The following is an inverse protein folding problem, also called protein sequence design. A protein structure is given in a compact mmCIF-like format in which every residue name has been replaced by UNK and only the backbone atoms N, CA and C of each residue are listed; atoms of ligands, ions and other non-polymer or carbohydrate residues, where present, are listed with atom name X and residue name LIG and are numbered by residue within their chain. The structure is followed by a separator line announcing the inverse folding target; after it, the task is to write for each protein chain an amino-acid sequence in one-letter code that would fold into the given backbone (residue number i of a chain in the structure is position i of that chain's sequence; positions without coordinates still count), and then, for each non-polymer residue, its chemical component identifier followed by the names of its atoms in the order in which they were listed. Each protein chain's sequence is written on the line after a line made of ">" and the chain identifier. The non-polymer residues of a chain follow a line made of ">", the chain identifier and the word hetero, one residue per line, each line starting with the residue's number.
data_IF_683471570668
#
_entry.id   IF_683471570668
#
_cell.length_a   1.000
_cell.length_b   1.000
_cell.length_c   1.000
_cell.angle_alpha   90.00
_cell.angle_beta   90.00
_cell.angle_gamma   90.00
#
_symmetry.space_group_name_H-M   'P 1'
#
loop_
_entity.id
_entity.type
_entity.pdbx_description
1 polymer ?
#
# COMPACT_ATOMS: atom_id res chain seq x y z
N UNK A 1 8.38 5.96 7.32
CA UNK A 1 7.69 7.17 6.48
C UNK A 1 7.88 7.25 5.13
N UNK A 2 6.93 6.88 4.40
CA UNK A 2 6.82 6.34 2.79
C UNK A 2 7.47 8.13 2.20
N UNK A 3 8.51 8.07 1.31
CA UNK A 3 8.81 9.22 0.37
C UNK A 3 8.55 8.83 -1.01
N UNK A 4 7.92 10.19 -1.75
CA UNK A 4 8.76 9.47 -3.31
C UNK A 4 9.76 9.84 -3.51
N UNK A 5 9.73 9.15 -4.72
CA UNK A 5 10.93 9.50 -5.84
C UNK A 5 11.07 10.89 -5.94
N UNK A 6 12.30 11.04 -6.18
CA UNK A 6 12.48 12.66 -6.71
C UNK A 6 12.53 13.36 -5.59
N UNK A 7 12.21 13.05 -4.01
CA UNK A 7 12.37 14.32 -3.19
C UNK A 7 13.41 14.68 -2.38
N UNK A 8 13.45 15.90 -2.29
CA UNK A 8 14.68 16.55 -1.83
C UNK A 8 15.08 15.96 -0.40
N UNK A 9 16.80 15.55 -0.79
CA UNK A 9 17.45 15.11 0.75
C UNK A 9 17.39 16.10 1.92
N UNK A 10 17.48 17.41 1.70
CA UNK A 10 17.45 18.44 2.80
C UNK A 10 16.74 18.52 3.22
N UNK A 11 15.18 18.52 2.72
CA UNK A 11 13.89 18.73 3.67
C UNK A 11 13.63 17.32 4.74
N UNK A 12 13.81 15.99 4.11
CA UNK A 12 13.91 14.83 5.12
C UNK A 12 14.54 15.25 5.78
N UNK A 13 16.02 15.22 5.79
CA UNK A 13 17.30 15.55 6.71
C UNK A 13 16.35 16.95 7.98
N UNK A 14 16.15 18.06 7.43
CA UNK A 14 15.37 18.56 8.46
C UNK A 14 14.22 18.13 9.43
N UNK A 15 13.32 17.59 8.58
CA UNK A 15 12.22 16.79 8.90
C UNK A 15 12.66 16.03 10.09
N UNK A 16 13.72 14.93 9.99
CA UNK A 16 13.91 14.13 10.55
C UNK A 16 14.81 14.45 12.30
N UNK A 17 15.86 15.85 11.81
CA UNK A 17 16.33 16.61 13.03
C UNK A 17 15.15 16.74 13.75
N UNK A 18 14.22 17.23 13.61
CA UNK A 18 12.79 17.59 14.49
C UNK A 18 12.42 16.86 15.19
N UNK A 19 12.33 16.12 14.79
CA UNK A 19 11.70 14.62 15.55
C UNK A 19 12.45 13.38 16.08
N UNK A 20 13.51 13.29 15.82
CA UNK A 20 14.29 12.26 16.33
C UNK A 20 14.23 12.68 17.57
N UNK A 21 14.48 13.43 18.40
CA UNK A 21 14.40 13.24 20.15
C UNK A 21 13.12 12.72 20.60
N UNK A 22 12.02 12.88 19.70
CA UNK A 22 10.83 12.20 20.23
C UNK A 22 10.61 10.97 19.60
N UNK A 23 10.89 10.45 18.80
CA UNK A 23 10.82 9.00 18.33
C UNK A 23 12.08 8.20 18.50
N UNK A 24 11.57 6.70 19.06
CA UNK A 24 12.86 5.61 19.34
C UNK A 24 13.11 5.38 18.31
N UNK A 25 12.79 5.60 16.85
CA UNK A 25 13.82 5.63 15.89
C UNK A 25 12.77 5.38 14.59
N UNK A 26 13.10 5.72 13.35
CA UNK A 26 12.05 5.56 12.06
C UNK A 26 13.22 4.96 11.00
N UNK A 27 12.09 4.39 10.04
CA UNK A 27 12.37 3.75 9.51
C UNK A 27 12.06 4.36 7.37
N UNK A 28 12.49 5.24 6.71
CA UNK A 28 12.35 5.66 5.99
C UNK A 28 12.45 4.68 4.77
N UNK A 29 11.26 4.98 3.71
CA UNK A 29 11.24 4.05 2.66
C UNK A 29 11.26 4.90 1.40
N UNK A 30 11.87 4.44 0.59
CA UNK A 30 11.90 5.35 -0.73
C UNK A 30 11.07 4.29 -1.99
N UNK A 31 9.78 5.91 -2.64
CA UNK A 31 9.13 4.91 -3.37
C UNK A 31 10.21 4.34 -4.89
N UNK A 32 9.47 3.35 -5.11
CA UNK A 32 10.71 2.57 -6.21
C UNK A 32 11.73 2.19 -5.91
N UNK A 33 12.25 1.79 -4.81
CA UNK A 33 13.47 1.47 -4.22
C UNK A 33 13.53 -0.04 -4.05
N UNK A 34 12.12 -0.47 -4.30
CA UNK A 34 12.00 -1.81 -4.50
C UNK A 34 11.52 -2.22 -5.83
N UNK A 35 11.76 -3.58 -6.38
CA UNK A 35 11.30 -3.85 -7.71
C UNK A 35 10.02 -4.15 -7.70
N UNK A 36 9.54 -4.99 -6.40
CA UNK A 36 8.00 -5.11 -5.99
C UNK A 36 7.30 -4.70 -5.06
N UNK A 37 7.11 -3.10 -5.07
CA UNK A 37 6.17 -3.15 -3.62
C UNK A 37 4.83 -3.93 -3.25
N UNK A 38 4.52 -4.10 -1.79
CA UNK A 38 3.50 -4.76 -2.05
C UNK A 38 2.00 -4.16 -2.30
N UNK A 39 1.59 -3.02 -2.42
CA UNK A 39 0.88 -1.95 -2.67
C UNK A 39 1.50 -0.27 -3.76
N UNK A 40 0.90 -0.67 -4.49
CA UNK A 40 1.27 0.54 -5.58
C UNK A 40 -0.16 1.73 -5.26
N UNK A 41 0.81 2.51 -5.41
CA UNK A 41 -0.35 3.97 -5.49
C UNK A 41 -1.05 4.21 -6.82
N UNK A 42 -2.41 4.08 -6.71
CA UNK A 42 -3.52 4.42 -7.81
C UNK A 42 -4.41 5.70 -7.48
N UNK A 43 -4.63 6.17 -8.59
CA UNK A 43 -5.70 7.61 -8.55
C UNK A 43 -6.77 7.27 -8.35
N UNK A 44 -7.40 8.35 -8.05
CA UNK A 44 -8.88 8.39 -7.14
C UNK A 44 -9.37 7.60 -8.40
N UNK A 45 -9.67 8.01 -9.50
CA UNK A 45 -10.50 7.40 -10.44
C UNK A 45 -10.49 5.80 -10.89
N UNK A 46 -9.23 5.89 -11.15
CA UNK A 46 -8.92 4.18 -11.24
C UNK A 46 -8.65 3.01 -9.93
N UNK A 47 -8.70 3.94 -8.42
CA UNK A 47 -9.74 3.23 -7.42
C UNK A 47 -11.06 3.19 -7.59
N UNK A 48 -11.51 4.14 -8.18
CA UNK A 48 -13.39 4.07 -7.93
C UNK A 48 -13.88 2.85 -9.59
N UNK A 49 -12.97 3.05 -10.80
CA UNK A 49 -13.07 1.94 -11.53
C UNK A 49 -12.78 0.81 -11.38
N UNK A 50 -11.88 0.27 -10.23
CA UNK A 50 -11.45 -0.58 -9.93
C UNK A 50 -12.63 -1.67 -8.65
N UNK A 51 -13.04 -0.33 -7.96
CA UNK A 51 -13.80 -0.68 -6.92
C UNK A 51 -15.35 -1.39 -7.33
N UNK A 52 -15.61 -0.68 -8.58
CA UNK A 52 -17.13 -0.79 -9.18
C UNK A 52 -16.69 -1.84 -10.24
N UNK A 53 -17.01 -3.35 -9.96
CA UNK A 53 -17.40 -4.16 -8.86
C UNK A 53 -16.39 -4.96 -8.67
N UNK A 54 -15.99 -5.22 -6.90
CA UNK A 54 -15.82 -6.63 -6.53
C UNK A 54 -17.09 -7.49 -6.51
N UNK A 55 -18.17 -7.88 -7.06
CA UNK A 55 -19.38 -8.90 -6.86
C UNK A 55 -18.17 -10.12 -6.62
N UNK A 56 -18.12 -10.07 -5.17
CA UNK A 56 -18.10 -11.02 -4.38
C UNK A 56 -19.21 -11.39 -4.12
N UNK A 57 -19.54 -12.31 -5.17
CA UNK A 57 -20.58 -13.71 -4.69
C UNK A 57 -19.29 -14.49 -4.37
N UNK A 58 -19.45 -14.64 -2.71
CA UNK A 58 -20.02 -15.36 -1.75
C UNK A 58 -20.94 -16.33 -2.30
N UNK A 59 -20.37 -16.92 -3.83
CA UNK A 59 -21.66 -18.61 -3.67
C UNK A 59 -21.49 -18.99 -2.73
N UNK A 60 -22.86 -19.09 -2.03
CA UNK A 60 -23.08 -19.76 -1.11
C UNK A 60 -23.76 -20.89 -1.27
N UNK A 61 -22.77 -21.84 -2.49
CA UNK A 61 -22.73 -23.01 -2.63
C UNK A 61 -22.58 -23.99 -2.18
N UNK A 62 -22.21 -24.06 -1.07
CA UNK A 62 -21.72 -25.14 -0.08
C UNK A 62 -22.87 -25.44 0.89
N UNK A 63 -24.22 -25.55 0.62
CA UNK A 63 -25.25 -26.31 1.26
C UNK A 63 -25.80 -27.04 0.93
N UNK A 64 -25.16 -27.95 0.20
CA UNK A 64 -25.53 -29.64 -0.75
C UNK A 64 -24.45 -30.42 -1.19
N UNK A 65 -23.42 -30.27 -1.17
CA UNK A 65 -21.95 -30.92 -1.55
C UNK A 65 -20.88 -31.34 -1.16
N UNK A 66 -19.56 -31.90 -1.03
CA UNK A 66 -18.37 -31.44 -1.05
C UNK A 66 -17.33 -30.83 -2.08
N UNK A 67 -17.28 -29.98 -2.48
CA UNK A 67 -16.68 -29.12 -3.23
C UNK A 67 -15.63 -29.70 -4.05
N UNK A 68 -15.61 -29.89 -5.39
CA UNK A 68 -14.50 -30.52 -6.55
C UNK A 68 -12.82 -30.14 -6.24
N UNK A 69 -12.42 -30.30 -5.71
CA UNK A 69 -10.64 -29.80 -6.00
C UNK A 69 -10.41 -30.52 -7.69
N UNK A 70 -9.94 -28.77 -8.58
CA UNK A 70 -9.29 -29.34 -9.92
C UNK A 70 -7.66 -28.36 -9.19
#
# INVERSE_FOLDING_TARGET
>A
MNVPEGYDPDDLKITLLRWLPHLKGTTVMVDGSRPQAPFERISRQTYEMAAAPAVGQAMDECTTGPCPVR
#
